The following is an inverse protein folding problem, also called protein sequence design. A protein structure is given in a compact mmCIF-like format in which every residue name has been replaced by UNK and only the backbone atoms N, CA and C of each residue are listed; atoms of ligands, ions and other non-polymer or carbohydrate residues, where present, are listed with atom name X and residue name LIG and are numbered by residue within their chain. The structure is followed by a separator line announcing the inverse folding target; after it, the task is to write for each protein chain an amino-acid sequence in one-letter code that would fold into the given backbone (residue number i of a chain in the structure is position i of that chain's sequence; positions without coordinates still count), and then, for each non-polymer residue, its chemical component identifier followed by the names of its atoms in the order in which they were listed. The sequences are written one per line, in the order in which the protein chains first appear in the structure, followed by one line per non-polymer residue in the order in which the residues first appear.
data_IF_296092576211
#
_entry.id   IF_296092576211
#
_cell.length_a   1.000
_cell.length_b   1.000
_cell.length_c   1.000
_cell.angle_alpha   90.00
_cell.angle_beta   90.00
_cell.angle_gamma   90.00
#
_symmetry.space_group_name_H-M   'P 1'
#
loop_
_entity.id
_entity.type
_entity.pdbx_description
1 polymer ?
#
# COMPACT_ATOMS: atom_id res chain seq x y z
N UNK A 1 -31.42 24.06 -18.13
CA UNK A 1 -29.93 23.81 -18.74
C UNK A 1 -30.15 21.76 -18.05
N UNK A 2 -30.30 21.04 -19.04
CA UNK A 2 -30.14 20.08 -18.49
C UNK A 2 -28.72 19.39 -18.00
N UNK A 3 -28.33 19.18 -16.75
CA UNK A 3 -27.07 18.70 -16.53
C UNK A 3 -26.74 17.40 -17.90
N UNK A 4 -26.01 17.50 -18.36
CA UNK A 4 -25.34 16.34 -19.29
C UNK A 4 -24.78 14.75 -18.35
N UNK A 5 -25.24 14.23 -18.35
CA UNK A 5 -25.13 12.99 -17.36
C UNK A 5 -23.61 12.70 -18.49
N UNK A 6 -22.96 12.06 -17.15
CA UNK A 6 -21.54 11.64 -18.51
C UNK A 6 -21.65 10.82 -18.78
N UNK A 7 -20.50 10.58 -20.38
CA UNK A 7 -20.88 8.88 -20.95
C UNK A 7 -20.35 7.99 -19.99
N UNK A 8 -22.02 7.43 -19.72
CA UNK A 8 -21.53 5.80 -19.21
C UNK A 8 -20.92 5.13 -20.42
N UNK A 9 -19.18 5.08 -20.06
CA UNK A 9 -18.61 3.49 -20.86
C UNK A 9 -19.51 2.66 -21.32
N UNK A 10 -19.75 1.47 -22.03
CA UNK A 10 -20.25 0.75 -22.08
C UNK A 10 -19.79 -0.16 -20.84
N UNK A 11 -20.45 -0.32 -19.77
CA UNK A 11 -20.04 -1.13 -18.82
C UNK A 11 -19.55 -3.03 -18.81
N UNK A 12 -18.30 -3.57 -19.51
CA UNK A 12 -18.07 -4.62 -19.37
C UNK A 12 -18.86 -5.68 -18.16
N UNK A 13 -19.80 -6.18 -18.65
CA UNK A 13 -20.56 -6.83 -17.58
C UNK A 13 -19.95 -8.21 -17.32
N UNK A 14 -18.82 -8.65 -18.27
CA UNK A 14 -17.79 -9.85 -18.10
C UNK A 14 -17.30 -9.68 -16.53
N UNK A 15 -16.90 -10.84 -15.74
CA UNK A 15 -16.21 -10.73 -14.58
C UNK A 15 -15.17 -10.18 -15.10
N UNK A 16 -14.62 -9.66 -14.08
CA UNK A 16 -12.61 -9.39 -14.53
C UNK A 16 -11.95 -10.52 -14.41
N UNK A 17 -10.89 -10.92 -15.04
CA UNK A 17 -9.64 -11.64 -14.69
C UNK A 17 -9.04 -11.69 -13.99
N UNK A 18 -9.05 -10.52 -13.52
CA UNK A 18 -7.94 -10.31 -12.27
C UNK A 18 -8.40 -8.93 -11.68
N UNK A 19 -8.34 -9.05 -9.90
CA UNK A 19 -8.67 -7.42 -9.55
C UNK A 19 -7.89 -7.61 -8.20
N UNK A 20 -6.77 -6.57 -8.48
CA UNK A 20 -5.66 -6.26 -8.07
C UNK A 20 -5.94 -4.78 -7.38
N UNK A 21 -5.66 -4.79 -6.05
CA UNK A 21 -6.02 -3.62 -4.75
C UNK A 21 -4.62 -3.12 -4.54
N UNK A 22 -3.96 -2.22 -4.72
CA UNK A 22 -2.63 -1.48 -4.59
C UNK A 22 -3.13 -0.85 -3.57
N UNK A 23 -2.47 -1.09 -2.23
CA UNK A 23 -2.69 -0.35 -1.03
C UNK A 23 -0.95 0.13 -0.09
N UNK A 24 -1.05 1.81 0.31
CA UNK A 24 0.08 2.33 0.90
C UNK A 24 -0.27 2.30 2.19
N UNK A 25 0.28 2.54 3.06
CA UNK A 25 0.43 2.98 4.25
C UNK A 25 -0.08 4.92 4.27
N UNK A 26 -1.31 5.09 5.12
CA UNK A 26 -1.40 6.35 5.87
C UNK A 26 -1.09 6.67 7.01
N UNK A 27 -0.37 7.41 6.35
CA UNK A 27 0.98 7.84 7.33
C UNK A 27 0.37 8.62 8.33
N UNK A 28 -0.53 9.31 8.06
CA UNK A 28 -1.27 10.28 9.26
C UNK A 28 -2.44 9.54 9.88
N UNK A 29 -3.01 8.65 9.56
CA UNK A 29 -3.52 7.38 10.50
C UNK A 29 -2.44 6.58 10.92
N UNK A 30 -1.67 6.39 10.68
CA UNK A 30 -0.48 5.58 11.11
C UNK A 30 -0.06 5.91 12.61
N UNK A 31 0.64 8.11 12.17
CA UNK A 31 0.78 8.75 13.17
C UNK A 31 -0.23 8.94 14.55
N UNK A 32 -1.23 9.15 13.96
CA UNK A 32 -2.26 9.23 15.19
C UNK A 32 -2.68 7.87 16.14
N UNK A 33 -2.79 6.84 15.29
CA UNK A 33 -3.30 5.62 15.95
C UNK A 33 -1.60 4.89 16.68
N UNK A 34 -0.25 5.48 16.10
CA UNK A 34 0.57 5.48 17.20
C UNK A 34 1.00 5.92 18.32
N UNK A 35 0.56 7.16 18.32
CA UNK A 35 0.27 8.49 18.97
C UNK A 35 -0.27 8.23 20.39
N UNK A 36 -1.73 7.90 19.98
CA UNK A 36 -3.16 6.92 20.90
C UNK A 36 -2.37 6.22 21.48
N UNK A 37 -1.99 5.08 21.00
CA UNK A 37 -1.57 3.69 21.38
C UNK A 37 -0.14 4.33 22.29
N UNK A 38 0.57 5.24 22.47
CA UNK A 38 1.70 5.63 22.94
C UNK A 38 0.94 6.47 24.51
N UNK A 39 -0.04 7.07 24.26
CA UNK A 39 -0.32 8.82 25.32
C UNK A 39 -1.06 7.62 26.25
N UNK A 40 -1.98 6.66 25.61
CA UNK A 40 -2.92 6.08 26.90
C UNK A 40 -2.09 5.12 27.83
N UNK A 41 -1.03 4.15 27.08
CA UNK A 41 -0.63 3.37 28.14
C UNK A 41 0.34 4.65 29.04
N UNK A 42 1.11 5.43 28.35
CA UNK A 42 2.16 6.95 29.33
C UNK A 42 1.10 7.24 30.38
N UNK A 43 0.10 7.54 30.00
CA UNK A 43 -1.19 8.35 31.11
C UNK A 43 -2.00 7.41 32.14
N UNK A 44 -1.82 6.02 32.08
CA UNK A 44 -1.84 4.99 32.80
C UNK A 44 -0.59 4.78 33.82
N UNK A 45 0.27 4.63 33.01
CA UNK A 45 1.57 4.32 33.62
C UNK A 45 2.35 5.53 34.71
N UNK A 46 1.91 6.81 33.95
CA UNK A 46 2.35 7.66 35.07
C UNK A 46 2.15 8.05 36.28
N UNK A 47 0.81 7.40 36.71
CA UNK A 47 0.46 7.82 37.87
C UNK A 47 1.25 6.71 39.01
N UNK A 48 1.66 5.59 38.24
CA UNK A 48 2.23 4.28 38.84
C UNK A 48 3.92 4.75 38.85
N UNK A 49 4.42 5.31 37.77
CA UNK A 49 5.95 5.89 38.26
C UNK A 49 6.15 6.68 38.93
N UNK A 50 4.83 7.92 39.25
CA UNK A 50 4.98 8.83 40.35
C UNK A 50 4.75 8.24 41.89
N UNK A 51 3.65 7.70 41.98
CA UNK A 51 3.43 6.44 42.83
C UNK A 51 4.48 5.84 43.58
N UNK A 52 5.54 4.99 42.56
CA UNK A 52 6.49 4.44 43.02
C UNK A 52 7.83 5.43 42.86
N UNK A 53 8.04 6.44 42.55
CA UNK A 53 8.77 7.82 42.92
C UNK A 53 8.95 7.58 44.61
N UNK A 54 7.65 7.89 45.34
CA UNK A 54 7.92 7.78 46.78
C UNK A 54 8.31 6.59 47.76
N UNK A 55 8.33 5.73 47.09
CA UNK A 55 9.19 4.43 47.54
C UNK A 55 10.28 3.49 46.90
N UNK A 56 10.87 4.17 46.79
CA UNK A 56 12.65 4.26 46.16
C UNK A 56 12.91 2.49 46.85
N UNK A 57 12.66 1.88 47.98
CA UNK A 57 13.80 0.87 48.44
C UNK A 57 13.13 -0.62 47.62
N UNK A 58 11.64 -0.36 46.93
CA UNK A 58 11.24 -1.48 46.15
C UNK A 58 12.58 -2.38 44.85
N UNK A 59 12.91 -3.02 45.24
CA UNK A 59 13.59 -4.16 44.02
C UNK A 59 12.95 -4.56 42.92
N UNK A 60 11.92 -4.42 43.05
CA UNK A 60 10.86 -4.87 42.08
C UNK A 60 10.60 -4.01 40.94
N UNK A 61 10.92 -2.54 41.72
CA UNK A 61 11.10 -1.62 40.43
C UNK A 61 11.77 -1.66 39.31
N UNK A 62 13.04 -2.09 39.52
CA UNK A 62 14.04 -2.23 38.42
C UNK A 62 13.97 -3.05 37.28
N UNK A 63 13.26 -4.28 37.07
CA UNK A 63 12.15 -5.40 36.87
C UNK A 63 10.85 -4.77 35.73
N UNK A 64 10.23 -3.44 37.06
CA UNK A 64 8.79 -2.77 36.30
C UNK A 64 9.44 -1.79 34.88
N UNK A 65 10.52 -1.17 35.43
CA UNK A 65 10.86 0.07 34.56
C UNK A 65 11.17 -0.31 33.17
N UNK A 66 12.10 -1.64 33.08
CA UNK A 66 12.52 -2.67 31.82
C UNK A 66 11.49 -3.02 31.31
N UNK A 67 10.73 -3.54 31.72
CA UNK A 67 8.96 -4.03 31.25
C UNK A 67 8.12 -2.58 30.55
N UNK A 68 8.33 -1.93 30.92
CA UNK A 68 7.42 -0.16 30.54
C UNK A 68 8.46 -0.15 29.27
N UNK A 69 9.84 0.23 29.51
CA UNK A 69 10.56 0.54 27.95
C UNK A 69 10.23 -0.21 27.37
N UNK A 70 10.30 -2.12 27.48
CA UNK A 70 9.68 -2.76 26.18
C UNK A 70 8.45 -3.06 25.85
N UNK A 71 7.33 -3.08 26.37
CA UNK A 71 6.12 -2.53 25.88
C UNK A 71 5.91 -1.19 24.82
N UNK A 72 6.49 -0.22 25.40
CA UNK A 72 6.56 1.01 24.90
C UNK A 72 7.14 0.84 23.45
N UNK A 73 7.96 0.02 23.07
CA UNK A 73 8.97 -0.24 21.75
C UNK A 73 8.23 -1.53 20.98
N UNK A 74 7.89 -2.10 21.84
CA UNK A 74 7.81 -3.64 21.24
C UNK A 74 5.88 -3.94 20.49
N UNK A 75 4.89 -2.60 21.40
CA UNK A 75 3.77 -2.68 20.84
C UNK A 75 3.31 -2.14 19.28
N UNK A 76 4.11 -0.16 19.33
CA UNK A 76 3.77 0.19 18.31
C UNK A 76 4.96 -0.87 17.33
N UNK A 77 5.70 -1.66 17.83
CA UNK A 77 6.10 -2.25 16.69
C UNK A 77 5.63 -3.64 15.87
N UNK A 78 4.73 -4.14 17.32
CA UNK A 78 3.94 -5.33 16.47
C UNK A 78 3.08 -4.87 15.71
N UNK A 79 2.32 -3.25 16.20
CA UNK A 79 1.28 -2.98 15.19
C UNK A 79 1.89 -2.44 14.16
N UNK A 80 3.10 -1.78 13.59
CA UNK A 80 3.63 -1.80 12.15
C UNK A 80 3.74 -3.12 12.16
N UNK A 81 4.36 -4.10 12.26
CA UNK A 81 5.13 -5.51 11.89
C UNK A 81 3.34 -6.45 11.59
N UNK A 82 2.54 -6.17 11.87
CA UNK A 82 1.09 -7.29 12.08
C UNK A 82 0.30 -6.15 10.74
N UNK A 83 0.87 -5.11 10.75
CA UNK A 83 0.13 -4.04 9.49
C UNK A 83 -0.37 -4.74 8.12
N UNK A 84 0.13 -5.95 8.10
CA UNK A 84 -0.53 -6.98 6.95
C UNK A 84 -1.89 -7.97 7.42
N UNK A 85 -2.19 -8.36 8.57
CA UNK A 85 -3.60 -8.77 9.04
C UNK A 85 -4.58 -7.94 8.61
N UNK A 86 -5.76 -8.11 8.84
CA UNK A 86 -7.12 -7.78 8.92
C UNK A 86 -7.61 -6.97 9.74
N UNK A 87 -6.87 -6.74 11.23
CA UNK A 87 -7.33 -5.76 11.41
C UNK A 87 -6.79 -4.19 11.38
N UNK A 88 -5.88 -3.71 10.44
CA UNK A 88 -5.27 -2.96 10.30
C UNK A 88 -5.57 -2.10 8.95
N UNK A 89 -6.62 -2.58 8.37
CA UNK A 89 -7.30 -2.14 6.94
C UNK A 89 -7.51 -0.37 6.89
N UNK A 90 -7.70 0.10 8.36
CA UNK A 90 -8.19 1.30 8.34
C UNK A 90 -6.84 2.16 7.90
N UNK A 91 -5.79 1.86 8.15
CA UNK A 91 -4.36 2.01 8.33
C UNK A 91 -3.54 2.47 6.78
N UNK A 92 -4.33 1.33 6.07
CA UNK A 92 -4.31 1.14 4.57
C UNK A 92 -5.10 2.42 3.73
N UNK A 93 -4.63 3.00 2.72
CA UNK A 93 -5.02 3.57 1.74
C UNK A 93 -5.05 3.29 0.72
N UNK A 94 -6.17 3.08 0.09
CA UNK A 94 -5.89 2.11 -1.38
C UNK A 94 -5.78 3.02 -2.66
N UNK A 95 -4.94 3.06 -2.99
CA UNK A 95 -3.65 3.84 -4.52
C UNK A 95 -4.53 3.94 -5.47
N UNK A 96 -5.19 2.43 -5.47
CA UNK A 96 -5.59 2.02 -7.09
C UNK A 96 -6.28 0.70 -6.61
N UNK A 97 -7.24 0.30 -7.87
CA UNK A 97 -7.74 -1.18 -7.45
C UNK A 97 -7.84 -1.85 -9.33
N UNK A 98 -6.95 -2.15 -9.70
CA UNK A 98 -6.61 -2.40 -11.12
C UNK A 98 -7.95 -3.86 -11.19
N UNK A 99 -8.06 -3.73 -12.05
CA UNK A 99 -9.57 -4.73 -13.39
C UNK A 99 -8.89 -5.28 -14.24
N UNK A 100 -8.80 -6.56 -14.24
CA UNK A 100 -7.73 -6.99 -15.86
C UNK A 100 -8.79 -7.13 -16.38
N UNK A 101 -9.87 -7.45 -17.33
CA UNK A 101 -10.49 -8.15 -18.76
C UNK A 101 -9.85 -8.52 -19.87
N UNK A 102 -10.96 -9.27 -20.54
CA UNK A 102 -9.94 -10.03 -21.59
C UNK A 102 -9.67 -8.80 -22.73
N UNK A 103 -10.32 -7.57 -22.77
CA UNK A 103 -9.99 -6.50 -24.00
C UNK A 103 -9.21 -5.15 -23.46
N UNK A 104 -9.05 -5.33 -22.15
CA UNK A 104 -8.10 -4.11 -21.61
C UNK A 104 -8.01 -3.98 -20.06
N UNK A 105 -7.57 -3.17 -19.37
CA UNK A 105 -7.05 -2.79 -17.97
C UNK A 105 -7.87 -1.55 -17.66
N UNK A 106 -9.37 -1.57 -16.63
CA UNK A 106 -9.40 -0.27 -16.13
C UNK A 106 -8.71 -0.21 -14.97
N UNK A 107 -8.62 0.84 -13.96
CA UNK A 107 -7.74 1.67 -13.02
C UNK A 107 -8.83 2.21 -12.18
N UNK A 108 -9.11 2.24 -11.35
CA UNK A 108 -10.24 2.67 -10.11
C UNK A 108 -9.44 3.31 -8.95
N UNK A 109 -9.75 4.03 -8.66
CA UNK A 109 -9.58 4.84 -7.09
C UNK A 109 -10.51 3.77 -5.86
N UNK A 110 -10.47 3.89 -4.76
CA UNK A 110 -10.47 3.53 -3.50
C UNK A 110 -12.21 3.52 -3.47
N UNK A 111 -13.16 4.28 -4.22
CA UNK A 111 -14.33 4.93 -4.60
C UNK A 111 -14.54 4.24 -5.09
N UNK A 112 -13.99 3.25 -6.29
CA UNK A 112 -14.73 2.99 -7.75
C UNK A 112 -14.45 3.90 -8.19
N UNK A 113 -14.15 5.18 -8.59
CA UNK A 113 -13.94 6.05 -9.33
C UNK A 113 -13.22 5.78 -11.26
N UNK A 114 -13.22 6.00 -12.11
CA UNK A 114 -12.88 5.23 -13.06
C UNK A 114 -11.55 6.64 -13.22
N UNK A 115 -10.14 5.73 -12.98
CA UNK A 115 -9.02 6.99 -13.05
C UNK A 115 -8.66 6.40 -14.28
N UNK A 116 -8.68 5.12 -14.95
CA UNK A 116 -8.85 5.46 -16.18
C UNK A 116 -8.46 4.22 -17.44
N UNK A 117 -8.69 3.90 -18.66
CA UNK A 117 -8.75 2.34 -19.06
C UNK A 117 -7.97 2.06 -20.04
N UNK A 118 -7.72 1.12 -20.70
CA UNK A 118 -6.71 1.06 -21.96
C UNK A 118 -7.59 0.85 -23.16
N UNK A 119 -8.80 0.71 -22.97
CA UNK A 119 -9.80 0.84 -24.67
C UNK A 119 -10.17 1.61 -25.10
N UNK A 120 -9.86 3.18 -23.96
CA UNK A 120 -10.45 4.62 -24.81
C UNK A 120 -9.16 5.18 -24.30
N UNK A 121 -7.80 4.41 -24.24
CA UNK A 121 -6.48 5.10 -23.98
C UNK A 121 -6.48 5.94 -22.95
N UNK A 122 -7.35 6.41 -22.26
CA UNK A 122 -7.12 7.18 -21.05
C UNK A 122 -6.08 6.68 -20.22
N UNK A 123 -5.61 4.97 -20.16
CA UNK A 123 -4.64 4.26 -19.59
C UNK A 123 -3.63 3.56 -20.10
N UNK A 124 -2.17 3.77 -19.91
CA UNK A 124 -1.57 3.04 -21.08
C UNK A 124 -0.66 1.85 -19.78
N UNK A 125 -0.79 0.46 -20.61
CA UNK A 125 0.32 -0.66 -19.95
C UNK A 125 1.47 -0.60 -20.76
N UNK A 126 2.39 -0.74 -20.32
CA UNK A 126 3.76 -1.15 -20.81
C UNK A 126 4.76 -1.29 -20.17
N UNK A 127 5.85 -2.43 -21.15
CA UNK A 127 7.32 -2.48 -20.09
C UNK A 127 7.94 -1.49 -19.68
N UNK A 128 8.91 -1.53 -18.27
CA UNK A 128 9.91 -0.56 -18.09
C UNK A 128 10.94 -1.54 -17.33
N UNK A 129 12.15 -0.71 -17.38
CA UNK A 129 12.90 -1.01 -16.41
C UNK A 129 12.76 -0.38 -15.26
N UNK A 130 12.37 -1.21 -13.88
CA UNK A 130 12.26 -1.02 -12.72
C UNK A 130 14.14 -0.56 -12.35
N UNK A 131 14.22 0.59 -11.58
CA UNK A 131 15.57 0.87 -11.11
C UNK A 131 16.24 0.56 -9.46
N UNK A 132 16.09 0.09 -8.73
CA UNK A 132 16.35 -0.15 -7.74
C UNK A 132 18.00 -0.27 -7.16
N UNK A 133 18.61 0.17 -5.71
CA UNK A 133 19.85 0.22 -5.44
C UNK A 133 20.45 -1.66 -5.53
N UNK A 134 19.43 -2.18 -5.65
CA UNK A 134 19.91 -4.01 -5.88
C UNK A 134 20.23 -3.80 -7.66
N UNK A 135 19.78 -3.30 -8.20
CA UNK A 135 19.94 -3.40 -9.77
C UNK A 135 19.11 -3.08 -10.68
N UNK A 136 18.51 -3.87 -11.60
CA UNK A 136 17.64 -2.96 -12.59
C UNK A 136 16.33 -4.71 -13.03
N UNK A 137 15.21 -4.16 -12.75
CA UNK A 137 14.47 -5.56 -13.08
C UNK A 137 13.30 -5.12 -13.93
N UNK A 138 12.65 -6.22 -14.64
CA UNK A 138 11.65 -6.30 -15.81
C UNK A 138 10.38 -5.56 -14.86
N UNK A 139 9.47 -4.93 -15.24
CA UNK A 139 8.10 -3.99 -14.32
C UNK A 139 7.14 -4.11 -15.72
N UNK A 140 6.09 -3.55 -15.61
CA UNK A 140 5.34 -3.03 -15.63
C UNK A 140 5.07 -1.68 -15.54
N UNK A 141 4.87 -0.98 -16.75
CA UNK A 141 4.41 0.52 -15.97
C UNK A 141 2.89 1.05 -16.71
N UNK A 142 2.26 1.48 -15.49
CA UNK A 142 0.84 0.95 -15.64
C UNK A 142 0.47 2.93 -15.45
N UNK A 143 0.77 3.94 -16.51
CA UNK A 143 0.26 5.26 -16.81
C UNK A 143 -1.35 5.46 -16.63
N UNK A 144 -1.60 6.25 -15.89
CA UNK A 144 -3.21 6.69 -15.80
C UNK A 144 -3.37 8.56 -15.22
N UNK A 145 -4.51 8.81 -15.33
CA UNK A 145 -4.53 10.43 -14.88
C UNK A 145 -4.21 10.39 -13.81
N UNK A 146 -4.11 10.13 -13.33
CA UNK A 146 -3.49 9.78 -11.77
C UNK A 146 -1.99 10.00 -11.48
N UNK A 147 -1.73 9.20 -12.26
CA UNK A 147 0.08 9.06 -12.11
C UNK A 147 0.47 8.09 -13.09
N UNK A 148 1.98 7.71 -12.50
CA UNK A 148 2.68 6.44 -12.94
C UNK A 148 2.44 5.40 -11.99
N UNK A 149 2.44 3.83 -11.82
CA UNK A 149 3.06 2.92 -11.09
C UNK A 149 3.70 2.37 -11.93
N UNK A 150 4.55 1.36 -11.15
CA UNK A 150 5.84 0.43 -11.47
C UNK A 150 5.28 -0.86 -10.66
N UNK A 151 4.88 -1.83 -11.56
CA UNK A 151 4.29 -3.19 -10.85
C UNK A 151 5.15 -4.14 -11.19
N UNK A 152 5.60 -5.28 -10.34
CA UNK A 152 6.69 -6.23 -10.28
C UNK A 152 5.92 -7.45 -9.70
N UNK A 153 6.27 -8.43 -10.38
CA UNK A 153 6.01 -9.75 -9.50
C UNK A 153 7.04 -10.18 -8.53
N UNK A 154 6.11 -11.07 -7.63
CA UNK A 154 7.24 -11.31 -6.10
C UNK A 154 8.55 -11.49 -6.22
N UNK A 155 8.79 -12.50 -7.82
CA UNK A 155 10.09 -12.81 -7.81
C UNK A 155 10.15 -11.92 -8.92
N UNK A 156 11.47 -11.11 -8.79
CA UNK A 156 12.23 -10.44 -9.60
C UNK A 156 12.82 -10.92 -10.93
N UNK A 157 11.83 -10.40 -12.26
CA UNK A 157 12.41 -10.69 -13.55
C UNK A 157 13.47 -9.56 -13.75
N UNK A 158 14.01 -10.35 -14.76
CA UNK A 158 15.47 -9.81 -15.27
C UNK A 158 15.02 -8.72 -16.35
N UNK A 159 16.12 -7.61 -16.72
CA UNK A 159 15.30 -6.50 -16.88
C UNK A 159 15.18 -6.30 -18.72
N UNK A 160 14.25 -5.84 -19.59
CA UNK A 160 14.14 -6.13 -20.68
C UNK A 160 14.99 -5.59 -21.75
N UNK A 161 15.94 -6.20 -22.20
CA UNK A 161 16.97 -5.55 -23.45
C UNK A 161 16.70 -4.26 -24.34
N UNK A 162 17.33 -3.18 -24.33
CA UNK A 162 16.87 -2.14 -24.43
C UNK A 162 16.59 -0.83 -24.37
N UNK A 163 15.49 -1.08 -22.93
CA UNK A 163 14.43 -0.13 -22.48
C UNK A 163 15.65 0.66 -20.99
N UNK A 164 15.33 2.24 -21.23
CA UNK A 164 16.07 2.69 -20.52
C UNK A 164 15.08 2.07 -18.81
N UNK A 165 16.32 2.94 -17.28
CA UNK A 165 15.88 2.81 -16.80
C UNK A 165 14.78 3.84 -16.46
N UNK A 166 13.37 3.33 -15.37
CA UNK A 166 12.18 4.44 -14.97
C UNK A 166 12.35 3.81 -13.56
N UNK A 167 12.34 5.72 -12.78
CA UNK A 167 12.17 5.20 -11.19
C UNK A 167 11.01 5.79 -11.14
N UNK A 168 10.77 5.10 -10.13
CA UNK A 168 9.67 5.60 -9.30
C UNK A 168 8.88 4.68 -8.31
N UNK A 169 7.83 5.00 -7.62
CA UNK A 169 7.10 3.82 -6.69
C UNK A 169 6.48 2.95 -7.45
N UNK A 170 7.47 1.65 -7.06
CA UNK A 170 6.76 0.35 -7.27
C UNK A 170 5.82 -0.56 -6.57
N UNK A 171 4.86 -1.52 -6.75
CA UNK A 171 4.10 -2.20 -6.07
C UNK A 171 4.57 -4.46 -6.33
N UNK A 172 4.26 -4.74 -5.35
CA UNK A 172 4.19 -6.06 -5.83
C UNK A 172 2.98 -6.58 -6.37
N UNK A 173 2.81 -7.84 -7.22
CA UNK A 173 1.47 -7.78 -7.39
C UNK A 173 2.03 -9.33 -7.58
N UNK A 174 0.79 -9.85 -7.42
CA UNK A 174 0.59 -11.76 -7.66
C UNK A 174 1.04 -11.79 -9.45
N UNK A 175 1.66 -13.06 -9.57
CA UNK A 175 2.44 -13.61 -10.35
C UNK A 175 1.61 -13.35 -12.20
N UNK A 176 0.70 -14.20 -11.58
CA UNK A 176 -1.10 -14.36 -12.38
C UNK A 176 -1.27 -12.61 -13.17
N UNK A 177 -1.82 -11.98 -12.21
CA UNK A 177 -1.80 -10.38 -12.80
C UNK A 177 -0.29 -9.82 -12.98
N UNK A 178 0.18 -10.17 -13.13
CA UNK A 178 1.57 -9.25 -13.80
C UNK A 178 1.44 -10.43 -15.06
N UNK A 179 1.26 -11.21 -15.46
CA UNK A 179 1.09 -11.85 -16.98
C UNK A 179 0.27 -11.39 -17.66
N UNK A 180 -1.36 -11.25 -16.91
CA UNK A 180 -1.90 -10.35 -17.27
C UNK A 180 -1.92 -9.29 -18.06
N UNK A 181 -1.10 -8.53 -17.18
CA UNK A 181 -1.01 -6.85 -17.99
C UNK A 181 0.32 -6.61 -18.52
N UNK A 182 0.73 -7.83 -18.93
CA UNK A 182 2.08 -8.18 -19.62
C UNK A 182 1.74 -8.20 -21.31
N UNK A 183 0.35 -8.95 -21.59
CA UNK A 183 -0.35 -9.04 -22.36
C UNK A 183 -0.92 -7.68 -23.23
N UNK A 184 -1.14 -6.52 -22.50
CA UNK A 184 -1.68 -5.00 -23.05
C UNK A 184 -0.34 -4.75 -23.04
N UNK A 185 1.18 -5.28 -22.54
CA UNK A 185 2.49 -4.26 -22.30
C UNK A 185 2.42 -3.98 -23.75
N UNK A 186 2.30 -2.93 -24.36
CA UNK A 186 3.31 -2.33 -25.98
C UNK A 186 4.43 -1.72 -25.97
#
# INVERSE_FOLDING_TARGET
MNPANPPTSPRSSAPALAIETLTDMNWSRFVQVSAVGILIPAAILAPVLLWALHFPEMTLWRSFVGLVKIFFVLVPMAVVVHGSRSGVEYLKRTICRIEVFEHGVEIRDGQGVLLGETVDGSARVSRANLKTNRGMYGAVALEYRGGKVLLTPPQFVGAYPGMPATHGTWRPVPEATYELLLRFAA
#
